data_IF_582937109473
#
_entry.id   IF_582937109473
#
_cell.length_a   1.000
_cell.length_b   1.000
_cell.length_c   1.000
_cell.angle_alpha   90.00
_cell.angle_beta   90.00
_cell.angle_gamma   90.00
#
_symmetry.space_group_name_H-M   'P 1'
#
loop_
_entity.id
_entity.type
_entity.pdbx_description
1 polymer ?
#
# COMPACT_ATOMS: atom_id res chain seq x y z
N UNK A 1 -4.51 13.41 0.22
CA UNK A 1 -5.01 12.61 1.35
C UNK A 1 -3.86 11.77 1.02
N UNK A 2 -3.14 10.91 2.46
CA UNK A 2 -2.04 9.79 2.35
C UNK A 2 -2.78 8.83 3.40
N UNK A 3 -2.73 7.51 2.63
CA UNK A 3 -2.65 6.46 3.94
C UNK A 3 -1.38 5.68 3.97
N UNK A 4 -1.60 4.90 4.97
CA UNK A 4 0.10 4.20 5.61
C UNK A 4 -0.45 3.25 6.03
N UNK A 5 -0.08 1.94 5.59
CA UNK A 5 -1.03 0.50 6.38
C UNK A 5 0.20 -0.22 6.78
N UNK A 6 0.95 -0.71 7.71
CA UNK A 6 1.92 -1.33 8.01
C UNK A 6 1.81 -3.06 8.38
N UNK A 7 2.48 -3.34 7.73
CA UNK A 7 2.10 -5.11 7.44
C UNK A 7 2.74 -5.68 8.15
N UNK A 8 2.41 -6.67 9.21
CA UNK A 8 2.52 -7.14 10.18
C UNK A 8 3.14 -8.57 10.01
N UNK A 9 3.03 -8.92 8.82
CA UNK A 9 3.32 -10.09 8.18
C UNK A 9 4.20 -10.15 6.68
N UNK A 10 5.70 -10.10 6.66
CA UNK A 10 5.93 -10.03 5.78
C UNK A 10 5.82 -11.04 4.41
N UNK A 11 5.16 -10.24 3.22
CA UNK A 11 4.43 -11.10 2.56
C UNK A 11 5.72 -10.81 0.95
N UNK A 12 6.43 -12.16 0.88
CA UNK A 12 7.03 -12.53 -0.59
C UNK A 12 6.19 -12.20 -1.38
N UNK A 13 6.06 -11.80 -2.48
CA UNK A 13 5.70 -11.42 -3.36
C UNK A 13 6.79 -11.77 -4.46
N UNK A 14 6.47 -12.79 -5.59
CA UNK A 14 7.61 -13.79 -6.27
C UNK A 14 9.30 -12.87 -6.82
N UNK A 15 10.00 -12.56 -5.80
CA UNK A 15 11.29 -11.94 -6.38
C UNK A 15 12.19 -12.20 -5.34
N UNK A 16 11.78 -12.29 -3.66
CA UNK A 16 12.53 -12.07 -2.72
C UNK A 16 12.44 -10.50 -1.98
N UNK A 17 11.67 -9.80 -2.60
CA UNK A 17 11.24 -8.59 -2.24
C UNK A 17 10.42 -8.53 -0.71
N UNK A 18 10.59 -8.38 0.13
CA UNK A 18 9.81 -8.13 1.48
C UNK A 18 8.89 -6.88 1.61
N UNK A 19 7.62 -6.75 1.08
CA UNK A 19 6.56 -5.64 1.73
C UNK A 19 6.57 -5.25 2.75
N UNK A 20 6.83 -4.16 3.72
CA UNK A 20 6.85 -4.31 4.79
C UNK A 20 5.56 -2.90 5.21
N UNK A 21 5.28 -1.98 4.44
CA UNK A 21 4.14 -0.82 4.30
C UNK A 21 3.94 -0.89 3.17
N UNK A 22 2.47 -0.18 2.98
CA UNK A 22 1.98 -0.10 2.17
C UNK A 22 1.43 1.38 2.33
N UNK A 23 2.08 2.60 0.89
CA UNK A 23 0.87 3.64 1.42
C UNK A 23 0.51 4.13 -0.21
N UNK A 24 -1.45 4.32 -0.15
CA UNK A 24 -1.56 4.89 -0.56
C UNK A 24 -1.89 6.47 -0.55
N UNK A 25 -1.61 7.10 -1.66
CA UNK A 25 -1.56 8.70 -1.82
C UNK A 25 -2.38 9.09 -2.99
N UNK A 26 -3.11 10.04 -2.99
CA UNK A 26 -4.38 10.39 -4.07
C UNK A 26 -3.68 11.60 -4.69
N UNK A 27 -3.60 11.70 -5.57
CA UNK A 27 -3.07 12.91 -6.97
C UNK A 27 -3.57 12.41 -8.26
N UNK A 28 -4.07 13.69 -8.65
CA UNK A 28 -4.96 14.12 -10.34
C UNK A 28 -5.91 13.11 -10.23
N UNK A 29 -6.33 13.25 -9.17
CA UNK A 29 -7.79 12.86 -9.27
C UNK A 29 -7.69 10.97 -9.06
N UNK A 30 -6.59 10.43 -8.80
CA UNK A 30 -6.28 8.91 -9.01
C UNK A 30 -5.64 8.48 -7.48
N UNK A 31 -5.68 7.00 -7.46
CA UNK A 31 -4.77 6.90 -6.79
C UNK A 31 -3.77 5.98 -6.50
N UNK A 32 -2.82 5.92 -5.81
CA UNK A 32 -1.25 5.01 -6.34
C UNK A 32 -0.95 4.12 -5.25
N UNK A 33 -0.84 3.17 -5.08
CA UNK A 33 -0.74 2.19 -4.01
C UNK A 33 0.39 1.83 -4.35
N UNK A 34 1.68 2.85 -3.18
CA UNK A 34 3.14 2.04 -3.20
C UNK A 34 3.27 1.39 -2.06
N UNK A 35 3.75 -0.11 -2.76
CA UNK A 35 4.47 -0.73 -1.92
C UNK A 35 5.72 -0.56 -0.97
N UNK A 36 6.29 -0.48 -0.08
CA UNK A 36 7.64 -0.15 0.63
C UNK A 36 8.16 -1.59 0.92
N UNK A 37 9.33 -1.65 1.38
CA UNK A 37 10.11 -2.75 1.41
C UNK A 37 10.67 -2.62 2.99
N UNK A 38 11.67 -3.30 3.54
CA UNK A 38 12.11 -3.19 5.10
C UNK A 38 12.80 -1.71 5.22
N UNK A 39 13.50 -1.61 3.91
CA UNK A 39 13.98 0.29 4.25
C UNK A 39 13.50 1.23 3.94
N UNK A 40 12.15 1.18 3.47
CA UNK A 40 10.72 2.05 2.84
C UNK A 40 11.82 2.26 1.26
N UNK A 41 12.16 1.61 0.71
CA UNK A 41 12.51 1.36 -0.36
C UNK A 41 10.94 1.16 -0.98
N UNK A 42 10.74 2.04 -2.28
CA UNK A 42 9.59 1.81 -3.05
C UNK A 42 10.02 0.35 -3.72
N UNK A 43 9.14 -0.14 -4.06
CA UNK A 43 9.68 -1.79 -4.63
C UNK A 43 8.69 -1.79 -6.02
N UNK A 44 7.59 -0.83 -6.33
CA UNK A 44 6.59 -0.35 -6.99
C UNK A 44 5.57 0.14 -6.52
N UNK A 45 4.45 1.05 -7.09
CA UNK A 45 3.51 1.21 -7.28
C UNK A 45 2.43 0.57 -8.13
N UNK A 46 1.04 1.04 -7.88
CA UNK A 46 0.12 0.99 -9.00
C UNK A 46 -0.56 1.92 -8.62
N UNK A 47 -1.56 2.21 -10.19
CA UNK A 47 -2.30 3.00 -10.42
C UNK A 47 -3.99 2.47 -10.28
N UNK A 48 -4.73 3.23 -9.22
CA UNK A 48 -5.85 3.35 -9.35
C UNK A 48 -7.23 4.51 -9.48
N UNK A 49 -8.13 3.92 -9.98
CA UNK A 49 -9.31 5.02 -10.00
C UNK A 49 -9.51 5.31 -8.91
N UNK A 50 -9.90 4.47 -8.17
CA UNK A 50 -10.47 4.97 -6.29
C UNK A 50 -9.82 4.43 -5.52
N UNK A 51 -9.73 4.95 -4.22
CA UNK A 51 -8.89 4.07 -3.04
C UNK A 51 -9.53 2.59 -2.54
N UNK A 52 -10.98 2.71 -3.08
CA UNK A 52 -11.87 1.32 -2.24
C UNK A 52 -10.93 0.20 -3.82
N UNK A 53 -10.53 0.46 -4.96
CA UNK A 53 -10.04 -0.23 -5.58
C UNK A 53 -8.99 -0.67 -4.81
N UNK A 54 -7.53 0.49 -4.73
CA UNK A 54 -6.00 0.22 -3.96
C UNK A 54 -6.13 -0.29 -2.74
N UNK A 55 -7.37 -0.08 -1.69
CA UNK A 55 -7.71 -0.70 -0.72
C UNK A 55 -7.94 -2.64 -1.04
N UNK A 56 -8.78 -2.70 -1.66
CA UNK A 56 -9.17 -4.11 -2.75
C UNK A 56 -7.88 -4.57 -2.38
N UNK A 57 -7.17 -4.26 -3.76
CA UNK A 57 -5.70 -5.31 -4.24
C UNK A 57 -4.86 -5.31 -2.98
N UNK A 58 -4.69 -4.28 -1.94
CA UNK A 58 -4.07 -4.12 -0.71
C UNK A 58 -4.34 -5.39 0.46
N UNK A 59 -5.37 -5.67 0.37
CA UNK A 59 -6.07 -6.51 0.59
C UNK A 59 -6.01 -7.64 0.34
N UNK A 60 -6.21 -8.01 -0.66
CA UNK A 60 -6.57 -9.29 -1.38
C UNK A 60 -4.37 -9.87 -1.66
N UNK A 61 -4.06 -9.14 -1.93
CA UNK A 61 -2.46 -9.41 -1.85
C UNK A 61 -1.60 -9.45 -0.68
N UNK A 62 -2.28 -8.26 -0.21
CA UNK A 62 -0.80 -8.32 1.30
C UNK A 62 -1.64 -8.55 3.02
N UNK A 63 -3.34 -8.77 2.99
CA UNK A 63 -3.97 -9.43 4.11
C UNK A 63 -4.12 -7.66 4.60
N UNK A 64 -3.59 -6.76 3.99
CA UNK A 64 -4.41 -5.25 4.97
C UNK A 64 -5.41 -5.20 4.70
N UNK A 65 -5.79 -5.02 5.92
CA UNK A 65 -7.41 -5.09 6.01
C UNK A 65 -7.65 -2.87 6.43
N UNK A 66 -8.50 -2.61 5.90
CA UNK A 66 -9.56 -1.07 6.45
C UNK A 66 -8.57 -0.54 7.37
N UNK A 67 -8.93 -1.76 8.54
CA UNK A 67 -8.27 -1.08 10.33
C UNK A 67 -6.85 -0.51 10.05
N UNK A 68 -5.96 -1.47 9.11
CA UNK A 68 -4.36 -1.18 9.29
C UNK A 68 -4.02 -0.08 8.58
N UNK A 69 -5.23 0.92 8.12
CA UNK A 69 -4.37 2.19 7.14
C UNK A 69 -4.46 3.13 8.37
N UNK A 70 -4.09 3.70 8.50
CA UNK A 70 -3.91 5.47 9.19
C UNK A 70 -3.63 6.06 8.48
N UNK A 71 -4.60 7.10 8.19
CA UNK A 71 -4.45 8.26 7.38
C UNK A 71 -3.76 9.45 8.09
N UNK A 72 -3.08 9.95 7.35
CA UNK A 72 -2.01 11.47 7.55
C UNK A 72 -2.84 12.40 6.82
N UNK A 73 -3.28 13.35 7.79
CA UNK A 73 -3.96 14.87 7.21
C UNK A 73 -2.78 15.58 7.41
N UNK A 74 -1.33 15.34 6.72
CA UNK A 74 -1.29 16.25 6.74
C UNK A 74 -1.19 17.67 5.89
#
# INVERSE_FOLDING_TARGET
MKLTAALHRQTTKSMGEVVVLLEITSGDGAFYLFRLGTHQQPLGDTWHPSLEEAMRQAKYEFSAGPVDWIRSDD
#
